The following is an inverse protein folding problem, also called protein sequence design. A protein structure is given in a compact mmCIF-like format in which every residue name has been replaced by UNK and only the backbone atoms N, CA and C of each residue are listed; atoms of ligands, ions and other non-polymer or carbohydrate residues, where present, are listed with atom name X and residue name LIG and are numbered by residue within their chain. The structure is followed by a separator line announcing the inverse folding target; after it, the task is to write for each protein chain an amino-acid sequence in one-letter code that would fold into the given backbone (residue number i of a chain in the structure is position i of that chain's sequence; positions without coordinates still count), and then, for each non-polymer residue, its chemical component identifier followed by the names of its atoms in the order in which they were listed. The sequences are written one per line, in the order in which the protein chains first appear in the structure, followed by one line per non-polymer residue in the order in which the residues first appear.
data_IF_086336513806
#
_entry.id   IF_086336513806
#
_cell.length_a   1.000
_cell.length_b   1.000
_cell.length_c   1.000
_cell.angle_alpha   90.00
_cell.angle_beta   90.00
_cell.angle_gamma   90.00
#
_symmetry.space_group_name_H-M   'P 1'
#
loop_
_entity.id
_entity.type
_entity.pdbx_description
1 polymer ?
#
# COMPACT_ATOMS: atom_id res chain seq x y z
N UNK A 1 16.13 -16.95 -9.53
CA UNK A 1 14.39 -17.30 -9.55
C UNK A 1 14.19 -16.74 -10.75
N UNK A 2 13.40 -17.74 -11.89
CA UNK A 2 13.28 -17.15 -12.67
C UNK A 2 11.85 -16.22 -13.24
N UNK A 3 11.60 -14.86 -13.29
CA UNK A 3 10.69 -14.15 -13.01
C UNK A 3 9.87 -14.71 -13.60
N UNK A 4 8.42 -14.53 -13.83
CA UNK A 4 7.49 -14.91 -14.58
C UNK A 4 7.65 -14.19 -15.84
N UNK A 5 7.60 -14.52 -16.92
CA UNK A 5 7.68 -14.15 -18.03
C UNK A 5 6.59 -13.05 -18.24
N UNK A 6 6.15 -11.89 -18.14
CA UNK A 6 5.86 -10.81 -18.43
C UNK A 6 4.83 -11.03 -20.00
N UNK A 7 3.70 -11.23 -19.98
CA UNK A 7 2.59 -10.93 -21.03
C UNK A 7 2.62 -9.85 -21.53
N UNK A 8 2.39 -8.90 -21.26
CA UNK A 8 2.26 -7.65 -21.71
C UNK A 8 2.95 -6.73 -20.99
N UNK A 9 3.48 -5.29 -21.62
CA UNK A 9 3.83 -4.45 -20.55
C UNK A 9 2.74 -3.78 -20.05
N UNK A 10 3.28 -3.17 -18.41
CA UNK A 10 2.59 -2.34 -17.69
C UNK A 10 1.31 -1.56 -17.80
N UNK A 11 1.42 -0.71 -19.05
CA UNK A 11 0.65 0.16 -19.48
C UNK A 11 -0.73 -0.98 -20.15
N UNK A 12 -0.23 -1.53 -20.79
CA UNK A 12 -0.97 -2.64 -21.34
C UNK A 12 -1.68 -3.26 -20.47
N UNK A 13 -1.49 -3.97 -18.89
CA UNK A 13 -1.85 -4.27 -17.86
C UNK A 13 -2.81 -3.57 -17.36
N UNK A 14 -2.20 -2.21 -17.08
CA UNK A 14 -3.43 -0.95 -16.60
C UNK A 14 -4.37 -1.12 -17.54
N UNK A 15 -4.67 -1.51 -18.95
CA UNK A 15 -5.57 -1.12 -19.41
C UNK A 15 -6.56 -2.45 -19.77
N UNK A 16 -5.57 -3.30 -19.94
CA UNK A 16 -6.57 -4.70 -20.50
C UNK A 16 -6.57 -5.79 -19.12
N UNK A 17 -5.69 -5.60 -18.09
CA UNK A 17 -5.39 -6.54 -17.04
C UNK A 17 -6.72 -7.25 -16.48
N UNK A 18 -6.79 -8.16 -16.05
CA UNK A 18 -7.71 -9.04 -15.04
C UNK A 18 -9.22 -8.67 -16.14
N UNK A 19 -9.74 -8.79 -16.68
CA UNK A 19 -10.95 -8.57 -17.53
C UNK A 19 -10.66 -9.10 -18.82
N UNK A 20 -11.17 -10.26 -19.24
CA UNK A 20 -11.62 -10.72 -20.69
C UNK A 20 -12.39 -10.76 -21.26
N UNK A 21 -13.34 -10.00 -21.40
CA UNK A 21 -14.58 -10.12 -22.12
C UNK A 21 -14.99 -11.60 -23.01
N UNK A 22 -15.83 -12.60 -23.28
CA UNK A 22 -16.09 -13.45 -24.57
C UNK A 22 -16.75 -12.34 -25.74
N UNK A 23 -17.21 -12.95 -26.95
CA UNK A 23 -18.34 -12.61 -27.68
C UNK A 23 -19.56 -12.08 -26.98
N UNK A 24 -19.97 -10.91 -27.51
CA UNK A 24 -21.26 -10.60 -26.96
C UNK A 24 -21.15 -9.76 -25.68
N UNK A 25 -20.00 -10.29 -24.43
CA UNK A 25 -19.92 -9.87 -23.24
C UNK A 25 -19.68 -8.73 -23.41
N UNK A 26 -20.07 -7.72 -22.42
CA UNK A 26 -19.19 -5.87 -21.66
C UNK A 26 -17.74 -5.95 -22.05
N UNK A 27 -17.44 -5.28 -22.76
CA UNK A 27 -16.06 -4.65 -22.90
C UNK A 27 -16.11 -4.08 -21.37
N UNK A 28 -16.61 -3.05 -20.85
CA UNK A 28 -16.28 -2.81 -19.64
C UNK A 28 -17.26 -4.14 -18.48
N UNK A 29 -16.15 -3.72 -16.98
CA UNK A 29 -16.24 -4.72 -15.74
C UNK A 29 -18.10 -4.36 -15.69
N UNK A 30 -18.97 -5.41 -15.86
CA UNK A 30 -20.20 -5.37 -15.25
C UNK A 30 -19.84 -5.14 -13.33
N UNK A 31 -20.90 -4.01 -12.78
CA UNK A 31 -21.31 -3.91 -11.93
C UNK A 31 -22.38 -5.23 -11.25
N UNK A 32 -21.68 -5.81 -10.08
CA UNK A 32 -22.63 -7.30 -9.74
C UNK A 32 -22.74 -6.75 -8.53
N UNK A 33 -24.38 -5.77 -8.41
CA UNK A 33 -24.60 -5.34 -7.26
C UNK A 33 -25.78 -6.38 -6.54
N UNK A 34 -25.00 -7.72 -5.96
CA UNK A 34 -25.50 -8.90 -5.46
C UNK A 34 -25.17 -9.03 -4.13
N UNK A 35 -25.92 -9.58 -3.59
CA UNK A 35 -25.29 -10.14 -1.86
C UNK A 35 -25.16 -11.47 -1.71
N UNK A 36 -26.10 -12.46 -2.42
CA UNK A 36 -26.07 -13.56 -2.29
C UNK A 36 -26.41 -14.26 -4.14
N UNK A 37 -26.03 -15.72 -4.47
CA UNK A 37 -25.93 -15.78 -5.79
C UNK A 37 -26.99 -17.66 -5.95
N UNK A 38 -27.74 -17.52 -6.43
CA UNK A 38 -28.50 -18.85 -7.16
C UNK A 38 -28.01 -20.09 -7.58
N UNK A 39 -27.60 -20.96 -6.75
CA UNK A 39 -27.09 -22.82 -7.09
C UNK A 39 -28.37 -23.41 -7.83
N UNK A 40 -28.11 -24.37 -8.32
CA UNK A 40 -29.36 -24.86 -8.71
C UNK A 40 -29.60 -26.20 -7.55
N UNK A 41 -28.93 -26.76 -7.00
CA UNK A 41 -29.19 -27.72 -5.99
C UNK A 41 -28.51 -26.86 -4.76
N UNK A 42 -28.81 -27.70 -3.58
CA UNK A 42 -27.50 -27.75 -2.28
C UNK A 42 -26.30 -28.32 -1.95
N UNK A 43 -25.86 -29.25 -3.27
CA UNK A 43 -24.58 -29.96 -2.90
C UNK A 43 -23.46 -28.74 -3.51
N UNK A 44 -24.17 -28.14 -5.01
CA UNK A 44 -23.12 -27.84 -5.42
C UNK A 44 -22.74 -25.99 -4.90
N UNK A 45 -23.86 -25.64 -4.27
CA UNK A 45 -23.47 -24.63 -3.35
C UNK A 45 -22.53 -25.07 -1.77
N UNK A 46 -22.88 -26.76 -1.21
CA UNK A 46 -22.06 -27.21 -0.66
C UNK A 46 -20.41 -27.04 -0.87
N UNK A 47 -20.66 -27.34 -1.97
CA UNK A 47 -18.83 -27.54 -2.33
C UNK A 47 -18.27 -26.21 -2.75
N UNK A 48 -18.67 -25.27 -2.35
CA UNK A 48 -17.94 -23.87 -2.54
C UNK A 48 -17.37 -23.67 -1.06
N UNK A 49 -18.60 -23.96 -0.09
CA UNK A 49 -18.09 -23.94 1.61
C UNK A 49 -16.79 -25.31 1.82
N UNK A 50 -16.85 -25.81 1.31
CA UNK A 50 -15.67 -27.17 1.48
C UNK A 50 -14.90 -26.55 0.64
N UNK A 51 -14.58 -25.53 -0.23
CA UNK A 51 -13.74 -25.07 -0.86
C UNK A 51 -13.31 -26.07 -1.86
N UNK A 52 -14.02 -26.78 -2.02
CA UNK A 52 -13.86 -27.99 -3.36
C UNK A 52 -14.24 -27.12 -4.64
N UNK A 53 -14.63 -26.45 -4.94
CA UNK A 53 -15.35 -25.68 -6.02
C UNK A 53 -14.97 -24.22 -5.86
N UNK A 54 -14.64 -23.26 -7.53
CA UNK A 54 -14.58 -21.87 -7.35
C UNK A 54 -16.03 -21.73 -7.78
N UNK A 55 -16.39 -20.32 -6.94
CA UNK A 55 -18.03 -19.70 -7.48
C UNK A 55 -17.76 -18.38 -6.50
N UNK A 56 -18.94 -18.04 -6.83
CA UNK A 56 -20.04 -16.91 -5.46
C UNK A 56 -21.09 -16.74 -5.18
N UNK A 57 -21.05 -17.05 -3.58
CA UNK A 57 -22.04 -17.41 -2.59
C UNK A 57 -22.97 -16.08 -2.26
N UNK A 58 -21.68 -15.09 -1.35
CA UNK A 58 -22.43 -14.42 -1.10
C UNK A 58 -21.29 -13.41 -0.80
N UNK A 59 -21.72 -11.61 -1.31
CA UNK A 59 -20.74 -10.40 -1.82
C UNK A 59 -19.92 -10.01 -0.40
N UNK A 60 -19.67 -10.77 0.56
CA UNK A 60 -19.15 -10.20 2.04
C UNK A 60 -17.74 -10.73 1.61
N UNK A 61 -17.87 -12.22 1.14
CA UNK A 61 -16.25 -12.90 0.82
C UNK A 61 -16.01 -12.70 -0.26
N UNK A 62 -16.47 -12.40 -1.07
CA UNK A 62 -16.12 -12.33 -3.00
C UNK A 62 -17.29 -12.04 -4.03
N UNK A 63 -16.94 -11.36 -4.80
CA UNK A 63 -17.58 -10.51 -5.59
C UNK A 63 -17.08 -10.55 -6.74
N UNK A 64 -17.58 -10.69 -8.20
CA UNK A 64 -17.31 -10.97 -9.76
C UNK A 64 -15.99 -9.84 -9.83
N UNK A 65 -17.06 -8.43 -9.53
CA UNK A 65 -16.92 -6.98 -9.68
C UNK A 65 -15.52 -7.17 -8.80
N UNK A 66 -15.34 -7.35 -7.94
CA UNK A 66 -14.21 -7.08 -6.98
C UNK A 66 -13.08 -7.75 -7.54
N UNK A 67 -13.23 -9.17 -8.04
CA UNK A 67 -12.35 -10.14 -8.34
C UNK A 67 -11.74 -9.66 -9.34
N UNK A 68 -12.15 -9.41 -10.26
CA UNK A 68 -11.69 -8.92 -12.03
C UNK A 68 -10.74 -7.78 -11.46
N UNK A 69 -11.87 -6.80 -10.28
CA UNK A 69 -10.12 -5.43 -10.09
C UNK A 69 -9.08 -6.12 -9.36
N UNK A 70 -9.09 -7.21 -8.63
CA UNK A 70 -7.77 -7.80 -7.81
C UNK A 70 -6.97 -8.44 -8.79
N UNK A 71 -7.70 -9.18 -9.63
CA UNK A 71 -7.08 -9.83 -10.72
C UNK A 71 -5.87 -9.03 -11.75
N UNK A 72 -6.37 -7.24 -11.74
CA UNK A 72 -5.78 -6.57 -12.55
C UNK A 72 -4.94 -6.07 -11.59
N UNK A 73 -4.95 -5.44 -10.31
CA UNK A 73 -3.56 -5.21 -9.11
C UNK A 73 -2.89 -6.11 -9.22
N UNK A 74 -3.19 -7.20 -8.74
CA UNK A 74 -2.17 -8.94 -9.08
C UNK A 74 -1.60 -8.86 -9.85
N UNK A 75 -1.85 -8.56 -11.42
CA UNK A 75 -1.24 -8.31 -12.83
C UNK A 75 -0.02 -7.35 -12.77
N UNK A 76 -0.53 -6.47 -12.21
CA UNK A 76 -0.02 -5.41 -11.72
C UNK A 76 1.79 -4.95 -10.75
N UNK A 77 1.36 -5.74 -9.90
CA UNK A 77 2.07 -5.80 -8.86
C UNK A 77 2.83 -7.43 -9.65
N UNK A 78 2.48 -8.58 -10.33
CA UNK A 78 3.38 -9.62 -11.01
C UNK A 78 2.65 -10.73 -9.90
N UNK A 79 1.96 -10.53 -8.89
CA UNK A 79 1.10 -11.41 -7.76
C UNK A 79 0.75 -13.05 -8.55
N UNK A 80 0.42 -13.37 -7.44
CA UNK A 80 0.04 -14.94 -7.87
C UNK A 80 -1.52 -14.70 -7.35
N UNK A 81 -2.04 -14.22 -6.53
CA UNK A 81 -3.12 -14.16 -6.15
C UNK A 81 -3.23 -12.74 -5.40
N UNK A 82 -4.71 -11.89 -5.56
CA UNK A 82 -4.83 -10.64 -4.56
C UNK A 82 -6.33 -10.97 -4.05
N UNK A 83 -6.58 -10.12 -2.99
CA UNK A 83 -8.52 -9.66 -2.53
C UNK A 83 -8.07 -8.29 -2.47
N UNK A 84 -9.27 -7.48 -2.95
CA UNK A 84 -9.58 -6.12 -2.10
C UNK A 84 -9.97 -6.33 -0.89
N UNK A 85 -10.16 -4.98 -0.26
CA UNK A 85 -10.52 -4.86 1.12
C UNK A 85 -11.06 -3.47 1.16
N UNK A 86 -11.71 -3.29 2.11
CA UNK A 86 -12.41 -2.05 2.50
C UNK A 86 -11.92 -0.95 2.28
N UNK A 87 -10.29 -0.86 3.01
CA UNK A 87 -9.38 0.40 3.14
C UNK A 87 -7.84 -0.09 3.21
N UNK A 88 -6.63 0.95 2.89
CA UNK A 88 -5.37 0.16 3.00
C UNK A 88 -5.52 -0.73 4.81
N UNK A 89 -6.03 0.54 5.40
CA UNK A 89 -5.84 -0.57 6.54
C UNK A 89 -6.13 -1.61 6.97
N UNK A 90 -7.23 -1.59 6.61
CA UNK A 90 -8.22 -3.84 6.32
C UNK A 90 -6.96 -3.84 5.75
N UNK A 91 -6.27 -3.63 4.54
CA UNK A 91 -4.94 -4.25 3.97
C UNK A 91 -4.01 -5.07 5.18
N UNK A 92 -3.37 -4.14 5.29
CA UNK A 92 -2.22 -3.60 6.48
C UNK A 92 -2.62 -5.14 7.50
N UNK A 93 -3.75 -4.99 8.22
CA UNK A 93 -4.44 -5.13 9.23
C UNK A 93 -4.75 -7.12 8.61
N UNK A 94 -5.32 -7.28 7.81
CA UNK A 94 -5.09 -8.87 7.32
C UNK A 94 -3.89 -9.40 6.99
N UNK A 95 -3.28 -8.66 6.15
CA UNK A 95 -1.86 -8.83 6.16
C UNK A 95 -1.39 -9.57 6.89
N UNK A 96 -1.09 -8.82 8.26
CA UNK A 96 -0.52 -9.37 9.28
C UNK A 96 -1.33 -10.71 10.10
N UNK A 97 -2.52 -10.39 10.34
CA UNK A 97 -3.34 -11.19 11.35
C UNK A 97 -3.46 -12.49 10.83
N UNK A 98 -3.57 -12.39 9.14
CA UNK A 98 -3.97 -13.97 8.82
C UNK A 98 -2.65 -15.01 9.10
N UNK A 99 -1.46 -14.55 9.53
CA UNK A 99 -0.25 -14.93 9.82
C UNK A 99 0.38 -14.59 11.25
N UNK A 100 -0.09 -13.88 12.26
CA UNK A 100 0.26 -13.33 13.27
C UNK A 100 -0.91 -13.74 14.39
N UNK A 101 -0.76 -14.27 15.54
CA UNK A 101 -1.78 -14.06 16.67
C UNK A 101 -1.42 -13.97 17.92
N UNK A 102 -2.02 -13.42 18.94
CA UNK A 102 -1.80 -13.39 20.25
C UNK A 102 -0.67 -13.90 20.77
N UNK A 103 0.53 -13.32 20.88
CA UNK A 103 1.91 -14.11 21.56
C UNK A 103 2.79 -13.80 20.58
N UNK A 104 2.18 -13.20 19.14
CA UNK A 104 3.58 -13.35 18.20
C UNK A 104 4.14 -11.80 18.01
N UNK A 105 5.14 -12.00 17.32
CA UNK A 105 6.16 -11.02 17.11
C UNK A 105 6.11 -10.37 15.68
N UNK A 106 5.98 -8.99 15.46
CA UNK A 106 6.23 -8.47 13.71
C UNK A 106 7.47 -7.64 13.91
N UNK A 107 8.27 -7.51 13.00
CA UNK A 107 9.18 -6.25 13.05
C UNK A 107 8.58 -5.15 12.09
N UNK A 108 8.90 -4.14 12.01
CA UNK A 108 7.97 -2.53 11.32
C UNK A 108 9.32 -1.92 11.20
N UNK A 109 9.71 -1.36 10.02
CA UNK A 109 10.18 -0.17 9.78
C UNK A 109 9.25 1.27 10.39
N UNK A 110 10.29 1.83 10.92
CA UNK A 110 9.27 3.28 11.91
C UNK A 110 8.92 4.23 10.81
N UNK A 111 9.63 4.23 10.10
CA UNK A 111 9.27 5.03 8.87
C UNK A 111 7.74 4.52 7.93
N UNK A 112 6.27 4.77 8.50
CA UNK A 112 5.55 4.51 7.73
C UNK A 112 4.16 5.08 8.15
N UNK A 113 3.48 4.95 7.53
CA UNK A 113 2.04 6.17 7.50
C UNK A 113 1.36 5.88 9.13
N UNK A 114 1.46 7.30 9.65
CA UNK A 114 1.02 6.93 11.31
C UNK A 114 -0.14 6.45 11.60
N UNK A 115 -1.12 6.32 10.43
CA UNK A 115 -2.44 5.06 10.92
C UNK A 115 -1.80 3.75 11.20
N UNK A 116 -0.97 3.10 10.12
CA UNK A 116 -0.25 1.89 10.06
C UNK A 116 0.32 1.70 11.59
N UNK A 117 1.27 3.07 11.94
CA UNK A 117 2.10 2.77 13.37
C UNK A 117 0.93 2.83 14.39
N UNK A 118 -0.26 3.31 14.40
CA UNK A 118 -0.70 3.30 15.19
C UNK A 118 -1.47 2.40 15.53
N UNK A 119 -2.07 1.57 14.28
CA UNK A 119 -2.56 -0.07 14.32
C UNK A 119 -1.99 -0.64 14.63
N UNK A 120 -0.48 -0.69 14.81
CA UNK A 120 0.75 -1.61 15.02
C UNK A 120 1.11 -1.62 16.80
N UNK A 121 1.13 -0.25 16.77
CA UNK A 121 1.78 0.18 18.13
C UNK A 121 0.43 0.19 19.08
N UNK A 122 -0.56 -0.09 19.04
CA UNK A 122 -1.87 0.25 20.28
C UNK A 122 -2.75 -0.57 19.91
N UNK A 123 -3.47 -0.51 18.79
CA UNK A 123 -4.73 -1.34 18.13
C UNK A 123 -4.26 -2.89 18.21
N UNK A 124 -3.17 -3.62 17.29
CA UNK A 124 -3.01 -4.53 17.40
C UNK A 124 -2.36 -5.38 18.71
N UNK A 125 -1.79 -4.34 19.79
CA UNK A 125 -1.01 -4.50 20.67
C UNK A 125 -2.48 -5.22 22.12
N UNK A 126 -3.55 -4.47 21.58
CA UNK A 126 -4.59 -5.23 22.88
C UNK A 126 -5.24 -6.57 22.01
N UNK A 127 -4.55 -6.92 20.57
CA UNK A 127 -5.16 -8.24 20.46
C UNK A 127 -4.04 -9.41 20.66
N UNK A 128 -2.80 -8.57 21.06
CA UNK A 128 -1.67 -9.35 21.83
C UNK A 128 -0.58 -9.80 20.71
N UNK A 129 -0.69 -9.28 19.66
CA UNK A 129 0.77 -8.70 18.69
C UNK A 129 2.03 -8.30 19.66
N UNK A 130 2.62 -8.12 19.14
CA UNK A 130 3.87 -7.54 19.75
C UNK A 130 4.79 -6.98 18.17
N UNK A 131 5.23 -5.42 18.49
CA UNK A 131 6.08 -4.87 17.38
C UNK A 131 7.12 -4.47 17.75
N UNK A 132 8.38 -4.82 17.00
CA UNK A 132 9.58 -3.80 17.36
C UNK A 132 9.83 -2.75 16.37
N UNK A 133 9.59 -1.64 15.87
CA UNK A 133 10.39 -0.68 15.60
C UNK A 133 11.73 -0.64 14.85
N UNK A 134 11.84 -0.36 13.55
CA UNK A 134 13.71 -0.60 13.51
C UNK A 134 13.55 0.40 12.66
N UNK A 135 14.87 1.59 12.61
CA UNK A 135 15.06 2.52 11.44
C UNK A 135 14.74 1.83 10.40
N UNK A 136 14.14 2.81 8.97
CA UNK A 136 14.52 2.35 7.71
C UNK A 136 15.87 2.45 6.94
N UNK A 137 16.69 2.90 7.85
CA UNK A 137 17.74 3.13 7.40
C UNK A 137 18.90 1.93 7.94
N UNK A 138 18.15 0.95 8.73
CA UNK A 138 18.73 0.10 9.85
C UNK A 138 20.02 -0.98 9.03
N UNK A 139 20.82 -1.43 9.49
CA UNK A 139 21.98 -2.02 9.65
C UNK A 139 21.48 -3.76 9.71
N UNK A 140 22.14 -4.63 8.24
CA UNK A 140 21.91 -5.58 8.43
C UNK A 140 21.89 -6.44 9.95
N UNK A 141 22.82 -5.94 10.65
CA UNK A 141 23.31 -6.52 11.81
C UNK A 141 21.74 -6.05 12.66
N UNK A 142 21.44 -4.54 12.74
CA UNK A 142 20.84 -3.92 13.67
C UNK A 142 19.17 -4.75 13.25
N UNK A 143 18.86 -4.96 12.26
CA UNK A 143 17.71 -5.89 11.76
C UNK A 143 17.76 -7.20 12.22
N UNK A 144 18.75 -7.47 12.26
CA UNK A 144 18.93 -9.24 12.54
C UNK A 144 18.73 -9.69 14.10
N UNK A 145 19.17 -8.30 14.67
CA UNK A 145 19.20 -8.64 16.32
C UNK A 145 17.36 -8.04 16.75
N UNK A 146 16.32 -7.50 15.71
CA UNK A 146 15.32 -7.38 16.17
C UNK A 146 14.21 -8.08 16.32
N UNK A 147 15.32 -9.55 15.58
CA UNK A 147 14.20 -11.10 15.42
C UNK A 147 13.98 -11.78 16.61
N UNK A 148 13.18 -12.64 17.19
CA UNK A 148 12.36 -13.02 18.09
C UNK A 148 12.21 -14.27 17.67
N UNK A 149 12.10 -15.50 18.31
CA UNK A 149 11.62 -16.95 17.85
C UNK A 149 10.03 -16.87 17.45
N UNK A 150 9.37 -15.99 18.49
CA UNK A 150 8.13 -15.98 17.58
C UNK A 150 7.99 -14.60 16.55
N UNK A 151 9.10 -14.37 15.90
CA UNK A 151 8.24 -13.19 15.00
C UNK A 151 7.83 -14.07 13.32
N UNK A 152 6.84 -13.36 13.48
CA UNK A 152 6.25 -13.68 11.79
C UNK A 152 5.92 -13.07 10.54
N UNK A 153 6.89 -11.49 10.86
CA UNK A 153 6.94 -10.98 9.45
C UNK A 153 7.67 -9.94 9.50
N UNK A 154 8.43 -9.55 8.60
CA UNK A 154 8.82 -7.91 8.83
C UNK A 154 7.54 -7.02 7.66
N UNK A 155 7.34 -5.75 8.26
CA UNK A 155 6.59 -4.94 7.23
C UNK A 155 7.16 -3.72 6.95
N UNK A 156 6.91 -3.03 5.90
CA UNK A 156 7.59 -1.60 5.78
C UNK A 156 6.60 -1.16 4.59
N UNK A 157 7.34 0.22 4.21
CA UNK A 157 6.56 1.09 2.65
C UNK A 157 7.98 1.23 1.88
N UNK A 158 7.13 0.66 0.25
CA UNK A 158 8.35 1.35 -0.37
C UNK A 158 8.71 2.47 -0.12
N UNK A 159 7.74 4.00 -0.10
CA UNK A 159 7.94 5.01 0.28
C UNK A 159 6.99 5.47 1.57
N UNK A 160 7.71 5.75 3.10
CA UNK A 160 7.10 6.21 4.00
C UNK A 160 6.68 7.79 3.87
N UNK A 161 5.40 7.58 4.28
CA UNK A 161 4.60 8.96 4.80
C UNK A 161 4.12 9.59 5.82
N UNK A 162 4.62 11.03 5.88
CA UNK A 162 5.08 12.01 5.20
C UNK A 162 6.94 12.04 4.63
N UNK A 163 7.67 10.93 6.03
CA UNK A 163 9.17 11.18 5.61
C UNK A 163 10.01 10.78 4.31
N UNK A 164 9.16 10.58 3.54
CA UNK A 164 9.62 10.20 1.91
C UNK A 164 10.93 9.46 2.24
N UNK A 165 11.09 8.44 3.02
CA UNK A 165 12.40 7.49 3.38
C UNK A 165 11.92 6.47 2.37
N UNK A 166 13.18 6.12 1.62
CA UNK A 166 12.86 4.79 0.98
C UNK A 166 13.56 3.53 1.38
N UNK A 167 12.89 2.77 1.36
CA UNK A 167 13.73 1.14 1.90
C UNK A 167 14.58 0.73 1.47
N UNK A 168 15.11 0.56 1.67
CA UNK A 168 16.05 -1.28 1.03
C UNK A 168 15.86 -2.44 0.97
N UNK A 169 14.89 -2.46 0.00
CA UNK A 169 13.99 -3.58 -0.08
C UNK A 169 14.18 -5.26 0.57
N UNK A 170 15.52 -5.04 -0.50
CA UNK A 170 16.52 -6.37 -0.91
C UNK A 170 16.86 -6.53 0.59
N UNK A 171 17.25 -5.27 1.39
CA UNK A 171 17.93 -6.14 2.66
C UNK A 171 17.33 -6.39 3.57
N UNK A 172 15.48 -5.66 3.74
CA UNK A 172 14.78 -6.11 4.18
C UNK A 172 14.09 -7.42 4.25
N UNK A 173 14.15 -7.82 3.39
CA UNK A 173 13.66 -9.63 2.29
C UNK A 173 14.73 -10.20 2.98
N UNK A 174 15.96 -10.23 2.62
CA UNK A 174 17.11 -10.75 2.62
C UNK A 174 17.11 -11.48 4.39
N UNK A 175 16.91 -10.22 5.21
CA UNK A 175 16.76 -10.68 6.67
C UNK A 175 15.47 -11.17 7.10
N UNK A 176 14.60 -10.86 6.41
CA UNK A 176 13.36 -11.55 7.07
C UNK A 176 13.57 -13.62 6.08
N UNK A 177 14.19 -13.64 5.50
CA UNK A 177 13.94 -14.95 4.53
C UNK A 177 15.23 -15.46 5.18
N UNK A 178 16.02 -14.54 5.88
CA UNK A 178 17.34 -15.56 6.44
C UNK A 178 16.63 -16.56 7.41
N UNK A 179 15.60 -15.52 8.47
CA UNK A 179 14.81 -15.73 9.33
C UNK A 179 13.17 -16.69 9.26
N UNK A 180 13.29 -17.28 8.50
CA UNK A 180 11.71 -17.81 7.78
C UNK A 180 10.53 -16.88 7.77
N UNK A 181 10.57 -15.87 7.66
CA UNK A 181 9.32 -14.93 7.28
C UNK A 181 9.26 -14.57 6.56
N UNK A 182 7.98 -13.87 6.32
CA UNK A 182 7.97 -13.23 5.09
C UNK A 182 7.78 -11.77 5.06
N UNK A 183 8.50 -11.04 4.38
CA UNK A 183 8.11 -9.27 4.15
C UNK A 183 6.92 -8.69 2.83
N UNK A 184 6.59 -7.99 4.18
CA UNK A 184 5.03 -7.13 3.46
C UNK A 184 5.84 -5.93 3.36
N UNK A 185 5.11 -5.44 2.24
CA UNK A 185 5.79 -3.84 1.56
C UNK A 185 4.26 -3.34 1.18
N UNK A 186 3.88 -2.47 1.70
CA UNK A 186 2.87 -1.26 1.41
C UNK A 186 4.02 -0.53 -0.05
N UNK A 187 2.61 -0.62 -1.09
CA UNK A 187 3.54 -0.30 -1.92
C UNK A 187 2.31 1.08 -2.35
N UNK A 188 2.11 1.74 -1.71
CA UNK A 188 0.67 3.25 -1.66
C UNK A 188 1.44 3.78 -2.78
N UNK A 189 2.25 4.24 -2.47
CA UNK A 189 3.17 5.47 -2.79
C UNK A 189 3.57 5.60 -4.50
N UNK A 190 4.17 4.45 -4.31
CA UNK A 190 5.39 3.91 -5.50
C UNK A 190 4.39 3.57 -6.72
N UNK A 191 3.22 2.58 -6.16
CA UNK A 191 2.15 1.89 -7.21
C UNK A 191 3.34 1.02 -8.25
N UNK A 192 2.27 -0.17 -8.06
CA UNK A 192 3.13 -1.28 -9.05
C UNK A 192 3.97 -0.36 -10.31
N UNK A 193 3.00 0.61 -11.01
CA UNK A 193 4.12 1.75 -12.35
C UNK A 193 5.19 1.71 -11.95
N UNK A 194 5.46 2.61 -10.88
CA UNK A 194 6.76 2.92 -10.35
C UNK A 194 7.91 1.85 -9.59
N UNK A 195 7.24 1.11 -8.88
CA UNK A 195 7.69 0.01 -7.68
C UNK A 195 7.43 -1.14 -8.10
N UNK A 196 7.93 -2.66 -8.08
CA UNK A 196 7.14 -3.70 -8.13
C UNK A 196 7.91 -4.39 -6.86
N UNK A 197 7.38 -4.29 -5.58
CA UNK A 197 8.62 -4.55 -4.49
C UNK A 197 8.54 -6.54 -4.52
N UNK A 198 7.70 -7.42 -5.33
CA UNK A 198 7.72 -8.45 -4.98
C UNK A 198 8.83 -9.12 -6.23
N UNK A 199 9.77 -8.20 -6.88
CA UNK A 199 10.54 -8.16 -8.00
C UNK A 199 11.89 -8.15 -7.36
N UNK A 200 11.75 -7.55 -5.67
CA UNK A 200 12.69 -7.17 -4.96
C UNK A 200 13.06 -7.83 -3.52
N UNK A 201 12.11 -9.18 -3.76
CA UNK A 201 12.02 -9.89 -2.91
C UNK A 201 10.66 -9.88 -1.76
N UNK A 202 9.99 -9.09 -2.00
CA UNK A 202 8.48 -9.29 -1.26
C UNK A 202 7.81 -9.99 -1.66
N UNK A 203 6.96 -10.62 -0.37
CA UNK A 203 5.92 -11.83 -0.41
C UNK A 203 5.04 -11.43 -0.30
N UNK A 204 4.48 -10.18 -0.09
CA UNK A 204 3.10 -9.60 0.31
C UNK A 204 3.24 -8.38 0.27
N UNK A 205 2.61 -7.89 -0.79
CA UNK A 205 2.05 -6.60 -1.33
C UNK A 205 0.96 -5.92 -0.70
N UNK A 206 0.68 -4.67 0.09
CA UNK A 206 -0.50 -4.41 0.35
C UNK A 206 -0.56 -2.38 -0.36
N UNK A 207 -1.68 -2.06 -0.23
CA UNK A 207 -1.99 -1.22 -1.13
C UNK A 207 -3.63 -0.10 -0.43
N UNK A 208 -3.31 1.16 0.18
CA UNK A 208 -4.36 1.62 0.04
C UNK A 208 -4.89 2.49 -1.33
N UNK A 209 -5.79 1.54 -2.03
CA UNK A 209 -6.36 2.00 -3.11
C UNK A 209 -6.92 3.35 -3.51
N UNK A 210 -7.47 3.80 -2.26
CA UNK A 210 -7.73 4.99 -2.18
C UNK A 210 -7.09 6.30 -2.74
N UNK A 211 -5.50 5.75 -2.99
CA UNK A 211 -4.84 6.97 -3.01
C UNK A 211 -4.37 6.92 -4.84
N UNK A 212 -3.07 7.21 -5.19
CA UNK A 212 -3.07 7.23 -6.29
C UNK A 212 -4.16 5.56 -7.72
N UNK A 213 -4.21 4.37 -6.79
CA UNK A 213 -4.80 3.77 -8.07
C UNK A 213 -6.31 3.92 -8.23
N UNK A 214 -7.24 4.37 -7.26
CA UNK A 214 -8.35 5.47 -7.59
C UNK A 214 -7.85 7.02 -8.17
N UNK A 215 -6.86 7.53 -7.57
CA UNK A 215 -6.49 8.28 -7.65
C UNK A 215 -7.34 9.83 -8.41
N UNK A 216 -8.70 9.80 -7.60
CA UNK A 216 -9.97 10.84 -8.24
C UNK A 216 -10.50 11.18 -6.65
N UNK A 217 -10.25 10.60 -5.55
CA UNK A 217 -10.87 10.43 -4.40
C UNK A 217 -12.22 10.55 -4.27
N UNK A 218 -12.48 9.19 -5.28
CA UNK A 218 -13.65 8.81 -5.19
C UNK A 218 -14.35 7.64 -4.76
N UNK A 219 -12.87 6.60 -4.26
CA UNK A 219 -13.12 5.51 -3.53
C UNK A 219 -12.31 5.02 -2.41
N UNK A 220 -12.88 4.90 -1.15
CA UNK A 220 -11.92 3.70 -0.46
C UNK A 220 -11.91 2.80 -0.24
N UNK A 221 -10.83 2.19 -0.50
CA UNK A 221 -10.63 0.87 -0.97
C UNK A 221 -8.96 0.13 -0.06
N UNK A 222 -8.57 -0.59 -0.27
CA UNK A 222 -7.21 -1.75 -0.08
C UNK A 222 -7.18 -2.88 -0.76
N UNK A 223 -6.11 -3.29 -1.07
CA UNK A 223 -5.76 -4.76 -1.94
C UNK A 223 -4.60 -5.28 -1.09
N UNK A 224 -4.67 -6.64 -1.40
CA UNK A 224 -3.65 -7.51 -0.78
C UNK A 224 -3.09 -8.52 -2.30
N UNK A 225 -1.97 -8.26 -1.66
CA UNK A 225 -1.15 -9.07 -3.38
C UNK A 225 0.21 -10.01 -2.81
N UNK A 226 -0.50 -11.57 -3.03
CA UNK A 226 0.57 -12.08 -2.62
C UNK A 226 1.48 -12.35 -3.92
N UNK A 227 2.54 -12.53 -3.29
CA UNK A 227 3.59 -13.08 -4.77
C UNK A 227 3.79 -14.66 -5.01
N UNK A 228 2.89 -15.35 -4.07
CA UNK A 228 3.01 -17.11 -4.02
C UNK A 228 4.43 -17.35 -3.59
N UNK A 229 5.70 -16.39 -3.41
CA UNK A 229 6.78 -17.65 -3.05
C UNK A 229 7.42 -17.51 -2.28
N UNK A 230 6.88 -17.37 -1.39
CA UNK A 230 7.19 -17.75 0.00
C UNK A 230 6.52 -19.30 0.58
N UNK A 231 7.13 -20.12 1.12
CA UNK A 231 6.77 -21.73 1.24
C UNK A 231 6.45 -22.00 2.57
N UNK A 232 5.30 -21.66 2.72
CA UNK A 232 4.56 -21.98 4.04
C UNK A 232 5.11 -22.90 4.31
N UNK A 233 5.11 -24.24 4.21
CA UNK A 233 5.75 -25.59 4.26
C UNK A 233 6.40 -25.70 4.64
N UNK A 234 7.53 -25.33 4.56
CA UNK A 234 9.26 -25.03 4.45
C UNK A 234 9.22 -24.36 5.88
N UNK A 235 8.25 -23.40 6.76
CA UNK A 235 8.20 -22.75 7.32
C UNK A 235 6.77 -23.16 8.63
N UNK A 236 6.20 -24.25 8.60
CA UNK A 236 5.14 -24.98 9.31
C UNK A 236 5.07 -24.95 10.50
N UNK A 237 6.31 -24.99 11.22
CA UNK A 237 6.25 -24.84 12.36
C UNK A 237 5.80 -23.20 12.99
N UNK A 238 6.26 -22.11 12.18
CA UNK A 238 6.25 -20.69 12.48
C UNK A 238 4.47 -20.32 12.08
N UNK A 239 4.13 -21.34 10.69
CA UNK A 239 2.56 -20.50 10.65
C UNK A 239 1.72 -21.54 10.59
N UNK A 240 1.54 -22.18 11.93
CA UNK A 240 0.24 -23.19 12.09
C UNK A 240 -0.94 -22.79 11.26
N UNK A 241 -1.16 -21.34 11.41
CA UNK A 241 -2.76 -21.06 10.83
C UNK A 241 -2.81 -21.70 9.41
N UNK A 242 -1.50 -21.86 8.38
CA UNK A 242 -1.76 -21.94 7.09
C UNK A 242 -1.49 -23.29 6.84
N UNK A 243 -0.42 -23.79 7.65
CA UNK A 243 0.13 -25.30 8.04
C UNK A 243 -0.71 -26.55 8.37
N UNK A 244 -1.25 -26.82 9.31
CA UNK A 244 -2.02 -27.06 10.70
C UNK A 244 -3.87 -27.47 9.83
N UNK A 245 -4.12 -28.67 10.32
CA UNK A 245 -5.86 -28.72 9.79
C UNK A 245 -6.49 -27.43 10.08
N UNK A 246 -7.15 -26.58 9.58
CA UNK A 246 -8.35 -25.82 10.10
C UNK A 246 -9.92 -26.42 10.65
N UNK A 247 -10.04 -26.12 11.60
CA UNK A 247 -11.28 -26.44 12.20
C UNK A 247 -12.56 -25.67 11.84
N UNK A 248 -12.28 -24.45 11.36
CA UNK A 248 -13.50 -24.19 10.31
C UNK A 248 -14.26 -23.99 9.43
N UNK A 249 -12.92 -25.36 8.51
CA UNK A 249 -12.96 -25.95 6.98
C UNK A 249 -13.03 -27.28 7.37
N UNK A 250 -13.32 -27.83 8.16
CA UNK A 250 -13.52 -29.66 8.34
C UNK A 250 -12.40 -30.45 8.24
N UNK A 251 -11.41 -29.37 8.57
CA UNK A 251 -9.72 -29.87 8.73
C UNK A 251 -8.88 -29.51 7.47
N UNK A 252 -9.18 -29.02 6.81
CA UNK A 252 -8.22 -27.80 5.54
C UNK A 252 -6.98 -27.78 6.09
N UNK A 253 -5.72 -28.23 5.53
CA UNK A 253 -4.78 -27.83 5.21
C UNK A 253 -4.43 -26.27 4.50
N UNK A 254 -4.75 -25.32 4.43
CA UNK A 254 -4.44 -24.15 3.53
C UNK A 254 -3.15 -24.26 2.22
N UNK A 255 -2.18 -24.48 2.78
CA UNK A 255 -1.24 -24.83 2.35
C UNK A 255 -0.62 -25.63 1.53
N UNK A 256 -1.07 -27.01 2.19
CA UNK A 256 -1.30 -28.36 1.09
C UNK A 256 -2.41 -28.40 0.22
N UNK A 257 -3.38 -27.97 0.22
CA UNK A 257 -4.39 -27.75 -0.40
C UNK A 257 -4.17 -26.62 -1.70
N UNK A 258 -3.73 -25.51 -1.47
CA UNK A 258 -3.79 -24.32 -2.22
C UNK A 258 -2.62 -23.69 -2.58
N UNK A 259 -1.35 -24.70 -2.17
CA UNK A 259 -0.22 -24.21 -2.72
C UNK A 259 0.59 -22.76 -1.71
N UNK A 260 1.46 -22.84 -2.03
CA UNK A 260 2.07 -21.54 -2.38
C UNK A 260 1.71 -20.27 -2.85
N UNK A 261 0.91 -20.44 -3.66
CA UNK A 261 0.80 -19.46 -4.50
C UNK A 261 -1.01 -19.05 -3.83
N UNK A 262 -2.25 -19.65 -3.49
CA UNK A 262 -3.13 -19.32 -3.21
C UNK A 262 -3.19 -19.29 -1.32
N UNK A 263 -2.54 -20.15 -1.30
CA UNK A 263 -2.77 -20.32 1.15
C UNK A 263 -2.97 -18.90 1.62
N UNK A 264 -2.61 -18.16 1.35
CA UNK A 264 -2.43 -17.03 2.07
C UNK A 264 -3.60 -16.43 2.16
N UNK A 265 -3.98 -16.16 0.10
CA UNK A 265 -5.65 -14.99 -0.22
C UNK A 265 -6.32 -15.67 0.13
N UNK A 266 -6.53 -17.11 0.33
CA UNK A 266 -7.90 -18.33 0.34
C UNK A 266 -8.28 -18.10 1.52
N UNK A 267 -6.98 -18.14 2.76
CA UNK A 267 -7.42 -18.24 4.29
C UNK A 267 -7.90 -16.46 4.56
N UNK A 268 -7.05 -15.62 4.10
CA UNK A 268 -7.26 -14.38 4.33
C UNK A 268 -8.96 -13.96 3.75
N UNK A 269 -9.59 -14.72 2.92
CA UNK A 269 -10.75 -14.66 2.08
C UNK A 269 -11.97 -15.58 3.04
N UNK A 270 -11.62 -16.71 2.95
CA UNK A 270 -12.56 -17.76 4.32
C UNK A 270 -12.08 -17.51 5.53
N UNK A 271 -11.72 -16.77 6.17
CA UNK A 271 -11.29 -16.29 7.41
C UNK A 271 -11.36 -15.22 8.15
N UNK A 272 -10.92 -14.05 7.43
CA UNK A 272 -10.75 -13.15 8.14
C UNK A 272 -11.64 -11.87 7.10
N UNK A 273 -12.18 -12.20 6.01
CA UNK A 273 -13.08 -11.41 4.99
C UNK A 273 -14.44 -12.30 5.37
N UNK A 274 -14.34 -13.09 6.26
CA UNK A 274 -15.74 -14.03 6.29
C UNK A 274 -16.31 -13.38 7.66
N UNK A 275 -15.06 -12.87 8.64
CA UNK A 275 -15.64 -12.95 9.91
C UNK A 275 -15.91 -11.10 9.98
N UNK A 276 -15.19 -10.48 9.83
CA UNK A 276 -14.53 -8.97 9.99
C UNK A 276 -15.44 -8.21 9.09
N UNK A 277 -15.49 -9.04 8.31
CA UNK A 277 -16.41 -8.01 6.81
C UNK A 277 -15.82 -6.99 6.06
N UNK A 278 -14.70 -6.87 6.41
CA UNK A 278 -13.77 -5.88 5.80
C UNK A 278 -13.99 -5.89 4.26
N UNK A 279 -15.40 -5.66 3.68
CA UNK A 279 -15.71 -6.10 2.09
C UNK A 279 -15.76 -4.70 1.22
N UNK A 280 -15.15 -4.59 0.17
CA UNK A 280 -15.52 -3.40 -0.70
C UNK A 280 -16.55 -3.33 -1.51
N UNK A 281 -17.17 -2.68 -1.64
CA UNK A 281 -18.50 -2.65 -2.59
C UNK A 281 -18.27 -2.96 -4.14
N UNK A 282 -19.14 -3.47 -4.83
CA UNK A 282 -18.74 -3.41 -6.32
C UNK A 282 -19.00 -2.26 -6.80
N UNK A 283 -19.45 -1.48 -6.65
CA UNK A 283 -19.65 -0.07 -7.08
C UNK A 283 -18.44 0.90 -6.89
N UNK A 284 -17.58 0.60 -5.26
CA UNK A 284 -16.18 1.33 -5.49
C UNK A 284 -14.75 0.58 -5.95
N UNK A 285 -15.37 -1.25 -6.58
CA UNK A 285 -14.20 -1.51 -7.26
C UNK A 285 -14.45 -1.12 -8.56
N UNK A 286 -15.83 -1.21 -8.99
CA UNK A 286 -16.09 -0.27 -10.83
C UNK A 286 -14.80 1.10 -10.81
N UNK A 287 -14.98 1.95 -10.03
CA UNK A 287 -14.97 3.29 -9.97
C UNK A 287 -12.94 2.66 -9.68
N UNK A 288 -12.68 1.77 -8.86
CA UNK A 288 -11.11 2.25 -9.04
C UNK A 288 -10.95 1.06 -10.41
N UNK A 289 -11.41 0.33 -10.71
CA UNK A 289 -10.97 -0.30 -11.98
C UNK A 289 -10.90 1.04 -13.15
N UNK A 290 -11.77 1.94 -13.07
CA UNK A 290 -11.43 3.36 -14.21
C UNK A 290 -10.03 3.61 -13.45
N UNK A 291 -9.61 4.02 -11.90
CA UNK A 291 -8.79 4.52 -11.90
C UNK A 291 -7.68 3.73 -12.58
N UNK A 292 -8.01 2.62 -12.69
CA UNK A 292 -6.43 1.92 -12.89
C UNK A 292 -5.95 2.05 -14.42
N UNK A 293 -7.11 2.57 -14.77
CA UNK A 293 -6.84 2.65 -16.69
C UNK A 293 -6.21 3.51 -16.76
N UNK A 294 -6.04 4.53 -16.13
CA UNK A 294 -5.04 5.70 -16.54
C UNK A 294 -3.93 5.98 -15.42
N UNK A 295 -3.71 4.66 -14.39
CA UNK A 295 -2.58 4.58 -13.59
C UNK A 295 -1.09 5.39 -13.91
N UNK A 296 -0.96 4.72 -14.87
CA UNK A 296 0.42 4.71 -15.78
C UNK A 296 0.88 6.04 -16.76
N UNK A 297 -0.40 7.05 -17.22
CA UNK A 297 -0.29 8.09 -17.62
C UNK A 297 -0.22 8.80 -16.59
N UNK A 298 -1.43 8.88 -15.50
CA UNK A 298 -1.04 9.59 -14.21
C UNK A 298 0.05 9.86 -12.79
N UNK A 299 0.52 8.18 -13.42
CA UNK A 299 2.06 8.62 -12.74
C UNK A 299 2.90 8.61 -12.95
N UNK A 300 3.37 8.81 -14.34
CA UNK A 300 4.12 9.82 -15.18
C UNK A 300 4.36 11.12 -14.86
N UNK A 301 2.56 11.63 -15.31
CA UNK A 301 2.67 13.51 -14.64
C UNK A 301 2.91 13.88 -13.06
N UNK A 302 2.02 13.09 -12.24
CA UNK A 302 2.42 13.34 -10.76
C UNK A 302 4.04 13.18 -10.53
N UNK A 303 4.87 12.28 -11.41
CA UNK A 303 6.37 12.61 -10.77
C UNK A 303 6.94 13.79 -11.80
N UNK A 304 6.58 13.34 -13.10
CA UNK A 304 6.92 15.21 -13.42
C UNK A 304 6.94 16.11 -12.57
N UNK A 305 5.57 16.56 -12.30
CA UNK A 305 5.37 17.85 -11.74
C UNK A 305 5.98 17.91 -10.13
N UNK A 306 6.25 16.67 -9.49
CA UNK A 306 6.63 16.88 -8.64
C UNK A 306 7.92 16.77 -8.39
N UNK A 307 9.09 16.32 -9.49
CA UNK A 307 10.36 16.82 -9.53
C UNK A 307 10.53 18.21 -9.91
N UNK A 308 9.65 18.72 -10.85
CA UNK A 308 9.38 20.30 -11.18
C UNK A 308 9.36 20.79 -10.05
N UNK A 309 8.47 20.75 -9.51
CA UNK A 309 7.90 21.28 -8.01
C UNK A 309 8.90 21.24 -6.79
N UNK A 310 9.52 20.23 -7.03
CA UNK A 310 10.85 19.96 -6.06
C UNK A 310 12.22 20.40 -6.19
N UNK A 311 12.57 20.77 -7.26
CA UNK A 311 13.56 21.28 -7.91
C UNK A 311 13.42 23.25 -7.78
N UNK A 312 11.78 23.51 -7.90
CA UNK A 312 11.99 24.91 -7.71
C UNK A 312 11.91 25.65 -5.78
N UNK A 313 11.16 24.49 -5.23
CA UNK A 313 11.25 24.66 -3.84
C UNK A 313 12.48 24.75 -3.11
N UNK A 314 13.15 23.95 -3.84
CA UNK A 314 14.98 23.77 -3.09
C UNK A 314 16.05 24.71 -3.75
N UNK A 315 15.18 25.94 -5.10
CA UNK A 315 16.17 27.22 -4.94
C UNK A 315 15.59 28.75 -4.25
N UNK A 316 14.10 27.88 -3.39
CA UNK A 316 13.56 29.13 -3.25
C UNK A 316 14.20 29.66 -1.79
N UNK A 317 14.08 31.03 -1.62
CA UNK A 317 14.88 32.01 -0.40
C UNK A 317 13.97 31.19 1.04
N UNK A 318 12.67 30.84 0.90
CA UNK A 318 11.88 30.98 2.06
C UNK A 318 11.62 29.45 2.29
N UNK A 319 12.06 28.06 2.51
CA UNK A 319 12.31 27.02 1.71
C UNK A 319 13.33 27.22 2.81
N UNK A 320 13.24 26.18 3.71
CA UNK A 320 14.23 25.76 4.56
C UNK A 320 15.36 24.52 4.23
N UNK A 321 14.51 23.61 3.81
CA UNK A 321 14.74 22.30 3.15
C UNK A 321 13.52 21.47 2.47
N UNK A 322 14.38 20.28 1.58
CA UNK A 322 13.14 20.25 0.77
C UNK A 322 13.91 18.41 0.92
N UNK A 323 12.70 17.42 0.51
CA UNK A 323 12.75 15.70 0.74
C UNK A 323 11.47 15.59 -0.43
N UNK A 324 12.83 14.91 -0.96
CA UNK A 324 12.19 14.05 -2.80
C UNK A 324 13.13 13.48 -3.00
N UNK A 325 12.87 11.84 -3.19
CA UNK A 325 14.45 10.97 -3.39
C UNK A 325 14.42 11.06 -4.81
N UNK A 326 13.85 12.06 -5.94
CA UNK A 326 14.30 12.15 -7.10
C UNK A 326 15.39 13.14 -7.03
N UNK A 327 15.72 14.14 -6.00
CA UNK A 327 16.71 15.40 -6.24
C UNK A 327 17.98 14.86 -6.48
N UNK A 328 18.97 14.96 -6.87
CA UNK A 328 20.31 14.90 -6.65
C UNK A 328 20.58 15.21 -5.42
N UNK A 329 21.30 14.47 -4.72
CA UNK A 329 22.06 14.36 -3.14
C UNK A 329 20.93 14.36 -1.61
N UNK A 330 19.48 14.25 -2.29
CA UNK A 330 18.62 13.12 -1.47
C UNK A 330 19.26 12.07 -0.78
N UNK A 331 19.03 11.65 0.33
CA UNK A 331 19.60 10.77 1.30
C UNK A 331 19.40 9.56 0.64
N UNK A 332 18.35 9.30 -0.04
CA UNK A 332 17.69 8.10 -0.94
C UNK A 332 17.56 7.97 -2.13
N UNK A 333 18.39 8.95 -3.01
CA UNK A 333 18.41 9.27 -4.40
C UNK A 333 19.23 8.08 -4.96
N UNK A 334 19.82 7.08 -4.47
CA UNK A 334 20.41 6.12 -5.29
C UNK A 334 19.48 5.01 -5.02
N UNK A 335 18.86 5.21 -3.63
CA UNK A 335 17.76 3.92 -3.76
C UNK A 335 16.61 3.62 -4.13
N UNK A 336 16.08 5.19 -4.69
CA UNK A 336 14.95 5.66 -5.40
C UNK A 336 15.26 5.43 -6.81
N UNK A 337 16.80 5.66 -7.52
CA UNK A 337 17.34 4.55 -8.95
C UNK A 337 17.24 3.58 -8.95
N UNK A 338 17.51 2.90 -7.93
CA UNK A 338 17.96 1.83 -8.03
C UNK A 338 16.41 0.52 -8.23
N UNK A 339 15.53 1.20 -6.99
CA UNK A 339 14.31 0.67 -7.04
C UNK A 339 12.81 0.71 -7.97
N UNK A 340 13.06 2.78 -8.36
CA UNK A 340 12.01 2.98 -9.24
C UNK A 340 12.78 4.11 -10.16
N UNK A 341 13.55 3.81 -11.09
CA UNK A 341 13.97 4.26 -12.26
C UNK A 341 13.26 5.18 -12.87
N UNK A 342 11.71 4.76 -13.10
CA UNK A 342 11.23 5.92 -13.82
C UNK A 342 10.18 6.75 -13.16
N UNK A 343 10.52 7.17 -12.14
CA UNK A 343 9.62 7.96 -10.88
C UNK A 343 9.35 8.01 -9.57
N UNK A 344 9.41 8.26 -8.40
CA UNK A 344 8.98 8.02 -7.16
C UNK A 344 7.52 7.59 -7.16
N UNK A 345 7.00 9.31 -6.46
CA UNK A 345 5.48 9.52 -6.43
C UNK A 345 5.83 11.48 -6.89
N UNK A 346 4.38 11.32 -6.43
CA UNK A 346 4.07 12.99 -6.68
C UNK A 346 3.82 13.61 -5.16
N UNK A 347 4.43 13.09 -4.42
CA UNK A 347 4.55 13.69 -2.69
C UNK A 347 6.24 14.43 -2.62
N UNK A 348 5.55 15.54 -2.23
CA UNK A 348 7.62 16.24 -1.22
C UNK A 348 6.55 16.86 -0.29
N UNK A 349 7.93 16.63 0.87
CA UNK A 349 7.77 16.96 2.15
C UNK A 349 9.45 18.07 2.08
N UNK A 350 8.59 19.21 2.52
CA UNK A 350 9.80 20.49 2.86
C UNK A 350 9.04 20.99 3.75
N UNK A 351 10.12 21.93 4.44
CA UNK A 351 10.52 23.03 5.65
C UNK A 351 10.74 24.59 4.91
N UNK A 352 8.99 25.20 5.96
CA UNK A 352 8.79 26.56 5.79
C UNK A 352 9.86 27.34 6.54
N UNK A 353 10.57 28.41 5.89
CA UNK A 353 11.19 29.20 6.93
C UNK A 353 10.54 30.25 7.78
N UNK A 354 10.62 29.96 9.03
CA UNK A 354 9.78 30.98 10.16
C UNK A 354 8.54 29.83 10.96
N UNK A 355 9.35 28.73 10.43
CA UNK A 355 8.65 27.63 11.82
C UNK A 355 7.21 27.58 11.16
N UNK A 356 6.25 26.61 12.23
CA UNK A 356 4.98 26.46 12.32
C UNK A 356 3.93 27.98 11.48
N UNK A 357 4.16 28.94 12.51
CA UNK A 357 3.42 30.31 12.18
C UNK A 357 3.46 30.80 10.56
N UNK A 358 4.84 30.31 10.44
CA UNK A 358 5.36 30.65 8.60
C UNK A 358 4.09 29.98 7.64
N UNK A 359 4.20 27.91 8.13
CA UNK A 359 4.21 27.30 7.34
C UNK A 359 2.32 27.42 7.26
N UNK A 360 1.82 27.85 8.68
CA UNK A 360 -0.13 27.95 8.33
C UNK A 360 0.06 29.44 7.78
N UNK A 361 0.78 30.15 7.30
CA UNK A 361 0.28 31.64 6.35
C UNK A 361 0.46 31.07 5.10
N UNK A 362 1.83 30.34 4.72
CA UNK A 362 1.88 29.54 3.26
C UNK A 362 0.95 28.94 2.88
N UNK A 363 0.30 28.27 3.62
CA UNK A 363 -0.75 27.49 3.89
C UNK A 363 -2.19 28.07 3.07
N UNK A 364 -2.69 29.09 4.10
CA UNK A 364 -3.52 30.01 3.80
C UNK A 364 -3.58 30.75 2.58
N UNK A 365 -2.22 31.18 1.93
CA UNK A 365 -1.87 31.73 1.16
C UNK A 365 -2.23 31.14 -0.05
N UNK A 366 -2.12 29.59 -0.45
CA UNK A 366 -2.36 28.66 -1.29
C UNK A 366 -3.68 28.84 -2.39
N UNK A 367 -4.19 28.68 -3.59
CA UNK A 367 -5.20 29.43 -4.32
C UNK A 367 -5.52 27.98 -5.01
N UNK A 368 -4.62 26.90 -5.70
CA UNK A 368 -4.97 25.85 -6.07
C UNK A 368 -4.84 24.34 -5.41
N UNK A 369 -3.42 24.64 -4.66
CA UNK A 369 -3.20 23.44 -3.29
C UNK A 369 -4.74 23.72 -1.68
N UNK A 370 -5.50 22.12 -2.15
CA UNK A 370 -6.21 22.03 -1.45
C UNK A 370 -5.71 21.95 -0.32
N UNK A 371 -6.43 22.17 1.01
CA UNK A 371 -5.85 22.13 2.62
C UNK A 371 -6.62 20.88 3.16
N UNK A 372 -6.13 19.79 2.58
CA UNK A 372 -6.80 18.58 3.03
C UNK A 372 -5.64 17.24 3.62
N UNK A 373 -6.84 16.39 4.62
CA UNK A 373 -5.65 15.37 5.19
C UNK A 373 -5.60 14.08 3.60
N UNK A 374 -6.01 13.80 2.55
CA UNK A 374 -5.71 13.00 1.29
C UNK A 374 -4.89 13.42 0.99
N UNK A 375 -4.34 12.33 -0.69
CA UNK A 375 -2.73 12.34 -1.23
C UNK A 375 -2.78 11.63 -2.25
N UNK A 376 -2.32 12.11 -3.47
CA UNK A 376 -2.21 11.46 -4.62
C UNK A 376 -3.50 11.40 -4.96
N UNK A 377 -3.75 12.06 -5.23
CA UNK A 377 -5.43 12.63 -6.10
C UNK A 377 -4.64 13.73 -7.02
N UNK A 378 -5.46 13.36 -8.25
CA UNK A 378 -5.47 13.94 -9.64
C UNK A 378 -4.86 15.42 -9.44
N UNK A 379 -5.79 16.07 -8.13
CA UNK A 379 -5.81 17.51 -7.75
C UNK A 379 -4.85 17.28 -7.07
N UNK A 380 -3.95 18.50 -6.70
CA UNK A 380 -2.86 19.01 -5.51
C UNK A 380 -3.19 19.41 -4.62
N UNK A 381 -3.05 18.72 -3.31
CA UNK A 381 -3.61 19.00 -1.80
C UNK A 381 -1.94 18.94 -1.01
N UNK A 382 -2.62 19.67 0.13
CA UNK A 382 -1.40 20.13 0.88
C UNK A 382 -1.86 19.92 2.46
N UNK A 383 -0.78 19.31 3.23
CA UNK A 383 -1.08 19.33 4.37
C UNK A 383 -0.14 19.68 5.64
N UNK A 384 -0.52 20.53 6.49
CA UNK A 384 1.01 21.03 7.58
C UNK A 384 0.56 20.21 8.47
N UNK A 385 1.11 18.80 8.60
CA UNK A 385 1.20 17.54 9.73
C UNK A 385 0.92 18.04 11.17
N UNK A 386 1.27 18.92 11.69
CA UNK A 386 1.86 20.05 13.31
C UNK A 386 0.70 20.86 13.49
N UNK A 387 0.08 21.35 12.45
CA UNK A 387 -0.99 22.29 12.50
C UNK A 387 -2.35 21.02 12.58
N UNK A 388 -2.66 19.97 11.91
CA UNK A 388 -3.52 19.12 11.72
C UNK A 388 -3.54 17.69 12.01
N UNK A 389 -3.16 17.22 11.86
CA UNK A 389 -3.28 15.34 11.81
C UNK A 389 -1.91 15.23 13.56
N UNK A 390 -1.19 16.16 13.91
CA UNK A 390 -0.24 15.96 15.16
C UNK A 390 -0.48 16.84 15.53
N UNK A 391 -1.51 17.83 15.99
CA UNK A 391 -1.59 18.87 16.47
C UNK A 391 -2.11 18.98 18.35
N UNK A 392 -1.98 17.69 18.64
CA UNK A 392 -1.41 17.31 20.18
C UNK A 392 -0.39 17.44 20.60
N UNK A 393 0.53 17.18 20.19
CA UNK A 393 2.14 16.95 19.93
C UNK A 393 2.71 18.45 20.25
N UNK A 394 3.87 18.38 21.26
CA UNK A 394 4.55 19.55 21.29
C UNK A 394 5.37 19.61 20.28
N UNK A 395 6.55 20.56 20.28
CA UNK A 395 7.53 20.59 19.27
C UNK A 395 8.95 19.00 19.53
N UNK A 396 9.06 18.94 20.38
CA UNK A 396 9.78 18.11 21.41
C UNK A 396 9.25 16.59 20.80
N UNK A 397 7.96 16.76 21.05
CA UNK A 397 7.05 15.11 20.46
C UNK A 397 7.04 15.24 18.92
N UNK A 398 6.92 16.37 18.41
CA UNK A 398 6.85 15.86 16.46
C UNK A 398 8.64 15.88 16.07
N UNK A 399 9.74 16.17 16.74
CA UNK A 399 10.89 15.65 16.52
C UNK A 399 10.71 14.51 16.72
N UNK A 400 10.46 14.12 17.44
CA UNK A 400 10.92 12.20 18.03
C UNK A 400 9.94 11.79 17.11
N UNK A 401 8.32 12.08 16.41
CA UNK A 401 7.79 11.44 15.60
C UNK A 401 8.41 11.72 13.78
N UNK A 402 9.58 11.92 13.90
CA UNK A 402 10.22 12.53 12.29
C UNK A 402 9.45 13.86 11.79
N UNK A 403 8.55 14.40 12.85
CA UNK A 403 7.65 15.75 11.88
C UNK A 403 8.23 16.87 12.32
N UNK A 404 8.88 17.64 11.76
CA UNK A 404 9.07 19.23 12.13
C UNK A 404 8.25 20.12 12.26
N UNK A 405 8.01 21.04 12.77
CA UNK A 405 7.13 22.02 13.47
C UNK A 405 7.09 23.17 11.69
N UNK A 406 7.42 22.90 11.01
CA UNK A 406 7.70 23.49 9.85
C UNK A 406 7.64 22.75 8.52
N UNK A 407 7.72 21.52 8.78
CA UNK A 407 7.08 20.59 7.57
C UNK A 407 5.64 20.76 6.74
N UNK A 408 5.62 20.80 5.87
CA UNK A 408 4.69 21.03 4.41
C UNK A 408 4.73 19.89 3.83
N UNK A 409 3.36 18.84 3.81
CA UNK A 409 3.57 17.73 2.56
C UNK A 409 2.64 18.24 1.72
N UNK A 410 3.33 18.37 0.23
CA UNK A 410 2.52 18.59 -0.99
C UNK A 410 2.18 17.54 -1.60
N UNK A 411 1.25 17.18 -2.11
CA UNK A 411 0.65 15.69 -3.09
C UNK A 411 0.34 17.30 -4.44
N UNK A 412 1.53 16.81 -5.48
CA UNK A 412 1.15 17.16 -6.87
C UNK A 412 0.02 16.58 -7.40
N UNK A 413 -0.87 17.24 -7.58
CA UNK A 413 -1.67 16.48 -8.94
C UNK A 413 -1.35 16.02 -10.18
N UNK A 414 -2.27 16.33 -11.09
CA UNK A 414 -1.79 16.01 -12.74
C UNK A 414 -1.96 17.52 -13.33
N UNK A 415 -2.09 18.70 -13.07
CA UNK A 415 -1.96 19.71 -13.40
C UNK A 415 -0.85 20.44 -14.68
N UNK A 416 -1.41 21.58 -14.36
CA UNK A 416 -0.06 22.02 -15.59
C UNK A 416 1.18 22.45 -14.62
N UNK A 417 2.42 22.35 -14.23
CA UNK A 417 3.13 22.30 -13.10
C UNK A 417 3.61 24.01 -13.41
N UNK A 418 4.09 24.64 -14.74
CA UNK A 418 3.76 26.04 -14.26
C UNK A 418 3.00 27.10 -13.24
N UNK A 419 2.07 26.14 -13.53
CA UNK A 419 0.64 26.90 -12.60
C UNK A 419 0.84 26.33 -10.73
N UNK A 420 1.06 25.08 -10.72
CA UNK A 420 1.07 24.59 -9.56
C UNK A 420 2.70 25.39 -8.78
N UNK A 421 3.83 25.58 -9.54
CA UNK A 421 5.25 26.38 -9.40
C UNK A 421 4.65 28.53 -9.06
N UNK A 422 3.99 28.85 -9.94
CA UNK A 422 3.37 29.92 -9.89
C UNK A 422 2.35 30.25 -8.59
N UNK A 423 1.66 28.84 -7.74
CA UNK A 423 0.30 28.77 -7.14
C UNK A 423 1.28 29.12 -5.41
N UNK A 424 2.53 28.13 -5.61
CA UNK A 424 3.62 28.01 -4.77
C UNK A 424 4.67 29.41 -4.38
N UNK A 425 4.49 29.79 -5.46
CA UNK A 425 5.90 31.19 -5.56
C UNK A 425 4.81 32.05 -4.67
N UNK A 426 3.23 33.07 -5.63
CA UNK A 426 2.74 33.49 -4.62
C UNK A 426 2.58 33.14 -3.33
N UNK A 427 2.53 31.99 -2.69
CA UNK A 427 2.02 31.70 -1.29
C UNK A 427 3.80 31.98 -0.41
N UNK A 428 4.57 31.25 -1.22
CA UNK A 428 5.86 31.47 -0.50
C UNK A 428 6.33 33.30 -0.24
N UNK A 429 6.08 33.89 -0.93
CA UNK A 429 6.18 35.47 -1.16
C UNK A 429 5.46 36.23 -0.06
N UNK A 430 4.81 35.43 0.86
CA UNK A 430 3.01 36.24 1.07
C UNK A 430 4.01 35.72 2.84
N UNK A 431 4.94 34.82 3.00
CA UNK A 431 4.94 34.98 4.44
C UNK A 431 6.46 35.85 4.51
#
# INVERSE_FOLDING_TARGET
MKMKERKVRIETSCVQGGYSPASGEPRQIPIIQSTTFKYATSEDMGKLFDLEASGYFYSRLQNPTCDTVAARICELEGGSAAMLTSSGQAANFFAIFNIASCGDHVISSSAIYGGSYNLFAVTMKKMGVSFTFVSPDATEEELNAAFRPNTKAVFGETIANPALNVLDIELFAKCAHAHGVPLIIDNTFATPVNCRPIEWGADIVTHSTTKYMDGHGSAVGGCIVDAGNFDWMAEAEKFPGLCTPDDSYHGITYAEKFGKEGAFITKCTAQLMRDFGCTQSPQSAFLLGLGLESLHVRMQRHCENALAVAKFLQSHENVSWVRFPELEGDKYYDLAKKYMPSGTCGVISFGVKGGRAAAERFMKSLKLGAIETHVADARTCCLHPASATHRQMNDEELIAAGVSSDLVRYSCGIENKEDLIADLKQALESI
#
